data_IF_601057222865
#
_entry.id   IF_601057222865
#
_cell.length_a   1.000
_cell.length_b   1.000
_cell.length_c   1.000
_cell.angle_alpha   90.00
_cell.angle_beta   90.00
_cell.angle_gamma   90.00
#
_symmetry.space_group_name_H-M   'P 1'
#
loop_
_entity.id
_entity.type
_entity.pdbx_description
1 polymer ?
#
# COMPACT_ATOMS: atom_id res chain seq x y z
N UNK A 1 22.78 -42.44 37.44
CA UNK A 1 21.25 -41.66 37.21
C UNK A 1 21.17 -39.90 36.79
N UNK A 2 22.36 -39.63 37.28
CA UNK A 2 22.04 -38.06 36.83
C UNK A 2 22.57 -37.87 35.71
N UNK A 3 23.38 -37.76 34.70
CA UNK A 3 23.01 -37.68 33.59
C UNK A 3 21.65 -37.82 32.51
N UNK A 4 20.87 -38.81 32.81
CA UNK A 4 19.18 -39.00 32.15
C UNK A 4 18.63 -37.99 32.78
N UNK A 5 18.89 -37.01 33.82
CA UNK A 5 18.32 -36.02 33.67
C UNK A 5 18.15 -34.82 33.35
N UNK A 6 19.68 -34.80 33.07
CA UNK A 6 20.52 -33.18 32.40
C UNK A 6 20.60 -33.44 31.09
N UNK A 7 20.67 -34.98 30.27
CA UNK A 7 20.22 -35.10 29.04
C UNK A 7 18.68 -34.47 28.92
N UNK A 8 17.42 -35.17 29.34
CA UNK A 8 15.75 -35.04 29.34
C UNK A 8 15.88 -33.14 29.75
N UNK A 9 16.46 -32.74 30.50
CA UNK A 9 16.43 -31.14 30.66
C UNK A 9 16.99 -30.38 29.27
N UNK A 10 17.78 -30.77 28.71
CA UNK A 10 18.64 -30.39 27.81
C UNK A 10 17.37 -29.88 26.46
N UNK A 11 16.91 -31.39 25.97
CA UNK A 11 15.67 -31.60 25.50
C UNK A 11 14.58 -31.15 25.39
N UNK A 12 14.27 -30.83 26.89
CA UNK A 12 13.06 -29.78 26.83
C UNK A 12 13.05 -28.61 26.84
N UNK A 13 14.29 -28.15 26.57
CA UNK A 13 14.59 -26.48 27.08
C UNK A 13 15.35 -26.45 25.48
N UNK A 14 15.24 -26.91 24.33
CA UNK A 14 15.51 -27.44 22.75
C UNK A 14 13.97 -27.11 22.20
N UNK A 15 13.11 -27.90 23.12
CA UNK A 15 11.65 -28.34 21.97
C UNK A 15 11.14 -26.34 22.42
N UNK A 16 11.00 -26.17 23.33
CA UNK A 16 10.65 -24.81 24.35
C UNK A 16 11.28 -23.70 23.08
N UNK A 17 12.82 -23.43 23.18
CA UNK A 17 13.02 -22.69 21.94
C UNK A 17 12.46 -22.95 20.53
N UNK A 18 12.33 -24.33 20.05
CA UNK A 18 12.61 -24.22 19.23
C UNK A 18 10.64 -23.94 18.72
N UNK A 19 9.68 -24.26 19.53
CA UNK A 19 8.37 -24.12 20.03
C UNK A 19 8.40 -22.25 20.13
N UNK A 20 8.94 -21.44 20.29
CA UNK A 20 9.13 -20.14 20.99
C UNK A 20 9.49 -19.21 19.34
N UNK A 21 10.57 -19.87 18.86
CA UNK A 21 11.38 -19.64 17.63
C UNK A 21 9.46 -19.70 16.48
N UNK A 22 9.44 -20.70 16.02
CA UNK A 22 8.39 -21.05 15.49
C UNK A 22 7.12 -19.96 15.89
N UNK A 23 6.76 -20.14 16.46
CA UNK A 23 5.78 -19.08 17.36
C UNK A 23 6.11 -17.07 16.59
N UNK A 24 7.72 -17.56 16.58
CA UNK A 24 7.57 -15.55 16.22
C UNK A 24 8.08 -15.76 14.83
N UNK A 25 8.18 -16.79 14.12
CA UNK A 25 8.03 -16.82 12.65
C UNK A 25 7.18 -17.05 12.14
N UNK A 26 5.59 -17.53 12.41
CA UNK A 26 4.64 -17.48 12.54
C UNK A 26 4.16 -16.21 12.65
N UNK A 27 4.56 -15.20 13.71
CA UNK A 27 3.70 -14.37 13.75
C UNK A 27 4.33 -13.10 12.75
N UNK A 28 5.50 -13.04 12.43
CA UNK A 28 6.17 -12.89 11.19
C UNK A 28 5.49 -13.19 10.03
N UNK A 29 5.32 -14.17 9.13
CA UNK A 29 4.56 -14.54 8.25
C UNK A 29 2.98 -13.73 8.07
N UNK A 30 2.54 -13.86 8.77
CA UNK A 30 0.83 -13.11 9.52
C UNK A 30 1.20 -11.50 9.28
N UNK A 31 1.82 -11.18 9.64
CA UNK A 31 2.62 -9.84 9.47
C UNK A 31 2.63 -9.00 7.78
N UNK A 32 3.43 -10.17 7.03
CA UNK A 32 3.88 -10.07 6.01
C UNK A 32 2.82 -10.27 5.07
N UNK A 33 2.00 -11.37 5.48
CA UNK A 33 0.52 -11.56 4.13
C UNK A 33 -0.64 -10.18 4.52
N UNK A 34 -0.86 -9.59 5.84
CA UNK A 34 -0.94 -8.83 6.08
C UNK A 34 -0.90 -7.61 4.94
N UNK A 35 0.54 -7.22 5.23
CA UNK A 35 1.33 -6.05 4.52
C UNK A 35 0.69 -6.35 2.78
N UNK A 36 0.97 -7.56 2.59
CA UNK A 36 1.35 -7.80 0.88
C UNK A 36 -0.82 -7.76 0.53
N UNK A 37 -1.62 -8.18 1.84
CA UNK A 37 -2.96 -7.89 1.68
C UNK A 37 -3.72 -6.17 1.28
N UNK A 38 -2.91 -5.53 2.43
CA UNK A 38 -2.82 -4.17 1.72
C UNK A 38 -2.26 -3.70 0.86
N UNK A 39 -1.33 -3.98 -0.18
CA UNK A 39 -0.60 -3.79 -1.00
C UNK A 39 -1.68 -3.67 -1.87
N UNK A 40 -1.75 -4.94 -2.24
CA UNK A 40 -3.14 -5.27 -2.86
C UNK A 40 -4.24 -4.30 -3.20
N UNK A 41 -5.07 -4.48 -1.87
CA UNK A 41 -5.92 -3.51 -1.80
C UNK A 41 -5.68 -2.30 -2.40
N UNK A 42 -4.54 -1.51 -1.60
CA UNK A 42 -4.66 -0.33 -2.00
C UNK A 42 -4.47 0.00 -3.63
N UNK A 43 -3.69 -0.76 -4.14
CA UNK A 43 -3.61 -1.19 -5.60
C UNK A 43 -4.94 -0.96 -6.64
N UNK A 44 -5.77 -1.96 -6.07
CA UNK A 44 -7.09 -2.39 -6.73
C UNK A 44 -8.47 -1.54 -6.11
N UNK A 45 -8.17 -0.98 -5.28
CA UNK A 45 -9.34 0.41 -4.39
C UNK A 45 -8.77 1.71 -5.08
N UNK A 46 -7.58 2.15 -5.49
CA UNK A 46 -7.00 3.43 -6.06
C UNK A 46 -7.13 3.35 -7.62
N UNK A 47 -7.08 2.02 -8.24
CA UNK A 47 -7.69 1.98 -9.22
C UNK A 47 -9.07 2.30 -10.01
N UNK A 48 -10.03 1.42 -8.96
CA UNK A 48 -10.92 1.47 -9.28
C UNK A 48 -11.58 2.93 -9.27
N UNK A 49 -11.28 4.03 -8.35
CA UNK A 49 -11.68 4.88 -8.09
C UNK A 49 -10.75 6.19 -9.09
N UNK A 50 -9.83 6.04 -9.53
CA UNK A 50 -9.14 6.61 -10.64
C UNK A 50 -10.00 6.60 -12.05
N UNK A 51 -10.62 4.49 -12.71
CA UNK A 51 -11.46 4.54 -13.31
C UNK A 51 -12.10 5.34 -13.57
N UNK A 52 -13.01 5.21 -12.41
CA UNK A 52 -14.45 6.07 -12.73
C UNK A 52 -13.94 8.01 -12.58
N UNK A 53 -12.92 7.90 -11.76
CA UNK A 53 -12.94 9.58 -12.40
C UNK A 53 -12.51 9.72 -13.52
N UNK A 54 -11.55 8.78 -14.21
CA UNK A 54 -11.32 9.15 -15.83
C UNK A 54 -12.65 8.93 -17.04
N UNK A 55 -13.56 7.85 -16.19
CA UNK A 55 -14.63 7.62 -17.11
C UNK A 55 -15.78 9.13 -16.88
N UNK A 56 -15.97 9.58 -15.80
CA UNK A 56 -16.85 10.85 -15.54
C UNK A 56 -15.89 11.95 -16.29
N UNK A 57 -14.98 12.13 -16.46
CA UNK A 57 -14.37 13.24 -17.16
C UNK A 57 -14.62 12.97 -18.28
N UNK A 58 -13.93 11.74 -19.07
CA UNK A 58 -14.24 11.46 -20.65
C UNK A 58 -15.80 12.21 -20.82
N UNK A 59 -16.63 10.83 -20.42
CA UNK A 59 -18.02 11.25 -20.51
C UNK A 59 -18.51 12.99 -20.50
N UNK A 60 -17.87 13.41 -19.72
CA UNK A 60 -17.97 14.85 -19.22
C UNK A 60 -17.84 16.03 -20.69
N UNK A 61 -16.73 15.18 -21.17
CA UNK A 61 -16.07 15.89 -22.73
C UNK A 61 -17.31 15.58 -23.72
N UNK A 62 -17.17 14.43 -23.60
CA UNK A 62 -17.80 13.60 -25.00
C UNK A 62 -19.66 14.24 -25.01
N UNK A 63 -20.55 14.53 -23.92
CA UNK A 63 -21.59 14.43 -23.85
C UNK A 63 -21.69 16.23 -24.37
N UNK A 64 -22.63 16.23 -25.78
CA UNK A 64 -22.98 17.27 -26.54
C UNK A 64 -23.83 18.35 -25.76
N UNK A 65 -24.98 17.51 -24.96
CA UNK A 65 -26.08 18.19 -24.12
C UNK A 65 -26.25 17.29 -22.57
N UNK A 66 -24.63 17.57 -22.10
CA UNK A 66 -24.83 16.76 -20.72
C UNK A 66 -26.24 17.84 -19.83
N UNK A 67 -26.99 17.22 -18.94
CA UNK A 67 -28.31 17.67 -18.31
C UNK A 67 -27.34 18.89 -17.09
N UNK A 68 -26.50 18.32 -16.68
CA UNK A 68 -25.06 18.85 -15.68
C UNK A 68 -24.42 19.93 -16.10
N UNK A 69 -24.39 21.10 -16.16
CA UNK A 69 -22.67 22.06 -16.53
C UNK A 69 -21.64 21.27 -16.39
N UNK A 70 -21.28 21.69 -17.42
CA UNK A 70 -19.56 20.92 -17.64
C UNK A 70 -18.62 21.20 -16.16
N UNK A 71 -18.67 22.33 -15.98
CA UNK A 71 -17.63 22.22 -14.33
C UNK A 71 -18.00 21.37 -13.13
N UNK A 72 -19.75 21.25 -13.09
CA UNK A 72 -19.76 20.66 -12.03
C UNK A 72 -19.26 18.76 -12.27
N UNK A 73 -19.51 18.64 -13.45
CA UNK A 73 -19.56 17.28 -13.60
C UNK A 73 -17.36 17.05 -13.63
N UNK A 74 -16.72 17.66 -14.15
CA UNK A 74 -15.34 17.55 -13.64
C UNK A 74 -14.77 17.60 -12.65
N UNK A 75 -15.61 18.78 -11.68
CA UNK A 75 -15.34 18.82 -10.29
C UNK A 75 -15.47 17.94 -9.58
N UNK A 76 -16.87 16.99 -9.95
CA UNK A 76 -16.56 15.39 -9.24
C UNK A 76 -16.19 14.17 -9.32
N UNK A 77 -15.43 14.28 -10.79
CA UNK A 77 -14.24 13.62 -11.67
C UNK A 77 -12.92 14.09 -10.80
N UNK A 78 -12.79 15.46 -10.41
CA UNK A 78 -11.71 15.73 -9.81
C UNK A 78 -11.61 15.27 -8.35
N UNK A 79 -12.73 15.63 -7.47
CA UNK A 79 -12.88 15.34 -6.33
C UNK A 79 -13.14 14.10 -6.02
N UNK A 80 -13.44 13.20 -6.89
CA UNK A 80 -12.74 11.71 -6.52
C UNK A 80 -11.71 11.05 -7.14
N UNK A 81 -10.81 11.15 -8.10
CA UNK A 81 -9.75 11.83 -8.37
C UNK A 81 -8.62 11.77 -6.96
N UNK A 82 -8.87 12.90 -6.09
CA UNK A 82 -8.12 13.35 -4.93
C UNK A 82 -8.63 12.33 -3.92
N UNK A 83 -9.82 11.78 -3.71
CA UNK A 83 -9.92 11.08 -2.68
C UNK A 83 -9.87 9.91 -2.77
N UNK A 84 -9.45 9.08 -3.89
CA UNK A 84 -8.42 8.04 -4.40
C UNK A 84 -7.02 8.60 -4.11
N UNK A 85 -6.76 9.31 -4.06
CA UNK A 85 -5.15 9.82 -3.88
C UNK A 85 -4.75 9.66 -2.37
N UNK A 86 -6.16 10.15 -1.44
CA UNK A 86 -6.04 10.02 0.10
C UNK A 86 -6.32 8.62 0.78
N UNK A 87 -7.10 8.18 -0.04
CA UNK A 87 -7.10 6.69 0.36
C UNK A 87 -5.73 5.65 -0.08
N UNK A 88 -5.36 6.48 -1.36
CA UNK A 88 -3.89 5.44 -1.37
C UNK A 88 -2.60 6.19 -0.52
N UNK A 89 -2.32 7.26 0.12
CA UNK A 89 -1.67 7.50 1.00
C UNK A 89 -2.24 6.96 2.41
N UNK A 90 -3.26 6.97 2.58
CA UNK A 90 -3.65 6.04 4.14
C UNK A 90 -3.44 4.39 3.88
N UNK A 91 -3.29 3.70 2.83
CA UNK A 91 -3.03 2.45 2.71
C UNK A 91 -1.26 2.36 2.77
N UNK A 92 -0.72 3.35 1.82
CA UNK A 92 0.72 3.35 2.23
C UNK A 92 1.29 3.74 3.47
N UNK A 93 0.89 4.43 4.54
CA UNK A 93 1.35 5.11 5.85
C UNK A 93 1.23 3.44 6.33
N UNK A 94 0.06 2.48 6.47
CA UNK A 94 -0.33 1.54 7.18
C UNK A 94 0.53 0.31 6.67
N UNK A 95 0.51 0.42 5.39
CA UNK A 95 2.17 -0.47 4.60
C UNK A 95 3.24 -0.32 5.04
N UNK A 96 3.27 0.98 5.17
CA UNK A 96 4.96 1.32 5.19
C UNK A 96 5.31 1.07 7.17
N UNK A 97 4.46 1.01 8.28
CA UNK A 97 4.25 0.93 9.46
C UNK A 97 4.50 -0.94 9.67
N UNK A 98 3.81 -1.71 9.00
CA UNK A 98 4.10 -2.84 8.71
C UNK A 98 5.38 -3.15 8.25
N UNK A 99 6.26 -2.92 7.43
CA UNK A 99 7.32 -3.03 6.78
C UNK A 99 8.12 -2.63 8.03
N UNK A 100 8.18 -1.32 8.76
CA UNK A 100 8.90 -1.20 9.81
C UNK A 100 9.21 -2.44 10.61
N UNK A 101 7.94 -3.04 11.11
CA UNK A 101 7.64 -3.70 12.22
C UNK A 101 8.14 -4.96 11.60
N UNK A 102 8.50 -5.49 10.79
CA UNK A 102 8.81 -6.61 9.78
C UNK A 102 10.55 -6.65 10.24
N UNK A 103 11.44 -5.18 9.39
CA UNK A 103 12.25 -5.21 9.15
C UNK A 103 12.91 -4.95 10.94
N UNK A 104 12.05 -4.20 12.35
CA UNK A 104 12.49 -4.43 13.29
C UNK A 104 12.48 -5.82 14.25
N UNK A 105 11.78 -6.65 13.44
CA UNK A 105 11.80 -7.92 14.11
C UNK A 105 13.12 -8.68 13.52
N UNK A 106 13.44 -8.43 12.19
CA UNK A 106 14.43 -8.83 11.42
C UNK A 106 15.80 -8.69 12.31
N UNK A 107 16.17 -7.28 12.48
CA UNK A 107 17.08 -6.25 13.21
C UNK A 107 17.09 -7.14 14.51
N UNK A 108 16.28 -7.25 15.33
CA UNK A 108 16.51 -7.64 17.22
C UNK A 108 16.49 -9.09 16.93
N UNK A 109 16.39 -9.81 15.83
CA UNK A 109 16.94 -11.43 15.39
C UNK A 109 15.66 -12.13 16.79
N UNK A 110 14.30 -11.56 15.99
CA UNK A 110 13.10 -12.45 16.40
C UNK A 110 12.39 -13.11 15.83
N UNK A 111 13.00 -13.20 14.53
CA UNK A 111 12.82 -14.39 13.59
C UNK A 111 13.98 -14.80 12.85
N UNK A 112 13.63 -16.06 12.20
CA UNK A 112 15.02 -16.53 11.62
C UNK A 112 14.27 -16.33 9.90
N UNK A 113 13.63 -15.60 9.54
CA UNK A 113 13.64 -15.23 8.30
C UNK A 113 13.86 -14.01 8.13
N UNK A 114 14.50 -13.78 7.10
CA UNK A 114 15.61 -12.07 6.48
C UNK A 114 15.01 -11.93 5.22
N UNK A 115 13.13 -12.20 5.05
CA UNK A 115 12.78 -11.42 3.53
C UNK A 115 12.71 -10.04 3.57
N UNK A 116 12.68 -9.08 4.38
CA UNK A 116 12.85 -7.87 4.31
C UNK A 116 14.26 -7.40 4.20
N UNK A 117 15.32 -7.82 4.90
CA UNK A 117 16.31 -7.98 4.41
C UNK A 117 16.91 -8.14 3.39
N UNK A 118 16.32 -9.27 2.83
CA UNK A 118 17.04 -9.98 1.18
C UNK A 118 16.40 -8.59 -0.07
N UNK A 119 14.89 -8.62 0.58
CA UNK A 119 14.70 -7.76 -0.77
C UNK A 119 14.86 -6.01 -0.49
N UNK A 120 15.18 -5.71 0.49
CA UNK A 120 15.78 -4.11 0.71
C UNK A 120 16.62 -3.70 -0.27
N UNK A 121 17.55 -4.09 -0.85
CA UNK A 121 18.72 -3.99 -2.13
C UNK A 121 18.13 -3.66 -3.20
N UNK A 122 16.94 -4.38 -3.52
CA UNK A 122 16.03 -4.61 -5.12
C UNK A 122 14.93 -3.34 -4.56
N UNK A 123 14.79 -2.86 -3.21
CA UNK A 123 13.29 -1.56 -3.20
C UNK A 123 14.28 -0.27 -3.25
N UNK A 124 15.50 -0.13 -2.20
CA UNK A 124 16.43 0.82 -2.34
C UNK A 124 16.90 1.19 -3.36
N UNK A 125 16.68 0.71 -4.30
CA UNK A 125 17.03 0.94 -6.14
C UNK A 125 16.13 1.48 -6.57
N UNK A 126 14.88 1.26 -5.83
CA UNK A 126 13.40 1.47 -7.01
C UNK A 126 12.60 2.43 -5.40
N UNK A 127 13.37 3.58 -5.38
CA UNK A 127 12.56 4.57 -4.68
C UNK A 127 11.03 4.81 -4.58
N UNK A 128 10.50 3.96 -3.44
CA UNK A 128 9.36 3.53 -3.25
C UNK A 128 8.16 4.90 -2.94
N UNK A 129 9.16 6.36 -2.76
CA UNK A 129 8.33 7.71 -3.12
C UNK A 129 8.55 7.90 -4.54
N UNK A 130 8.14 7.31 -5.49
CA UNK A 130 7.75 7.33 -6.90
C UNK A 130 6.55 7.40 -7.44
N UNK A 131 5.40 6.29 -6.34
CA UNK A 131 4.44 6.27 -7.07
C UNK A 131 3.24 7.21 -6.29
N UNK A 132 3.93 7.89 -5.17
CA UNK A 132 3.20 8.33 -4.49
C UNK A 132 3.34 9.79 -5.36
N UNK A 133 4.62 10.08 -5.49
CA UNK A 133 4.73 11.05 -6.48
C UNK A 133 4.03 11.81 -7.65
N UNK A 134 4.53 10.20 -8.24
CA UNK A 134 3.54 10.12 -10.02
C UNK A 134 2.11 10.46 -9.91
N UNK A 135 1.71 9.68 -9.01
CA UNK A 135 0.48 10.26 -8.12
C UNK A 135 -0.69 11.33 -8.53
N UNK A 136 0.56 11.89 -7.49
CA UNK A 136 0.48 13.46 -7.50
C UNK A 136 0.76 14.20 -8.59
N UNK A 137 1.92 14.27 -9.05
CA UNK A 137 1.90 14.66 -10.78
C UNK A 137 0.73 14.60 -11.72
N UNK A 138 0.42 13.66 -11.60
CA UNK A 138 -0.95 13.09 -12.88
C UNK A 138 -2.12 13.60 -12.01
N UNK A 139 -2.32 13.87 -10.84
CA UNK A 139 -3.53 14.28 -10.03
C UNK A 139 -3.59 15.91 -10.17
N UNK A 140 -2.49 16.60 -10.22
CA UNK A 140 -1.78 18.37 -10.11
C UNK A 140 -2.91 18.41 -11.88
N UNK A 141 -2.09 17.85 -12.91
CA UNK A 141 -2.00 17.72 -14.53
C UNK A 141 -3.39 17.19 -14.63
N UNK A 142 -4.06 16.81 -14.43
CA UNK A 142 -5.63 16.36 -14.32
C UNK A 142 -6.24 17.32 -13.72
N UNK A 143 -6.57 18.01 -12.63
CA UNK A 143 -7.05 19.76 -11.98
C UNK A 143 -6.65 20.56 -13.09
N UNK A 144 -5.39 20.81 -14.05
CA UNK A 144 -5.41 21.74 -14.29
C UNK A 144 -6.60 21.31 -15.65
N UNK A 145 -5.93 20.18 -16.08
CA UNK A 145 -7.31 20.35 -17.29
C UNK A 145 -8.55 20.27 -17.62
N UNK A 146 -8.66 19.94 -16.32
CA UNK A 146 -10.19 19.78 -16.05
C UNK A 146 -10.59 21.30 -15.49
N UNK A 147 -10.36 22.47 -14.61
CA UNK A 147 -10.10 23.95 -14.73
C UNK A 147 -10.01 24.26 -16.43
N UNK A 148 -8.74 24.01 -16.91
CA UNK A 148 -9.09 24.85 -18.59
C UNK A 148 -10.12 24.14 -19.44
N UNK A 149 -10.62 23.14 -19.45
CA UNK A 149 -11.48 22.76 -20.19
C UNK A 149 -12.72 23.63 -19.79
N UNK A 150 -13.32 23.28 -18.46
CA UNK A 150 -14.35 23.90 -18.06
C UNK A 150 -14.29 25.33 -17.91
N UNK A 151 -13.38 26.14 -18.40
CA UNK A 151 -13.22 27.30 -18.09
C UNK A 151 -13.77 27.77 -19.39
N UNK A 152 -12.63 27.27 -20.76
CA UNK A 152 -12.73 27.21 -22.41
C UNK A 152 -14.03 26.86 -23.30
N UNK A 153 -14.74 25.80 -22.38
CA UNK A 153 -15.81 25.48 -23.11
C UNK A 153 -17.19 25.55 -22.28
N UNK A 154 -17.11 26.37 -21.19
CA UNK A 154 -17.95 26.93 -20.73
C UNK A 154 -19.04 28.01 -21.41
N UNK A 155 -18.49 28.34 -22.56
CA UNK A 155 -19.64 29.09 -23.06
C UNK A 155 -20.14 28.89 -25.06
#
# INVERSE_FOLDING_TARGET
MIRKTDEKRKLSMQRKMKKETENKDDLYIKIWEVEQRHVTTRWTVSTFFFSISFAIFGLAIQAEKSPLPLYVTTSVAIAIYWFAYALYLRFNDYTDYLRSRLEEMEENGLTTLDLQSKAAPYLEQKKKYHAVKLIKFFGILYTIAGIVISVCFNS
#
